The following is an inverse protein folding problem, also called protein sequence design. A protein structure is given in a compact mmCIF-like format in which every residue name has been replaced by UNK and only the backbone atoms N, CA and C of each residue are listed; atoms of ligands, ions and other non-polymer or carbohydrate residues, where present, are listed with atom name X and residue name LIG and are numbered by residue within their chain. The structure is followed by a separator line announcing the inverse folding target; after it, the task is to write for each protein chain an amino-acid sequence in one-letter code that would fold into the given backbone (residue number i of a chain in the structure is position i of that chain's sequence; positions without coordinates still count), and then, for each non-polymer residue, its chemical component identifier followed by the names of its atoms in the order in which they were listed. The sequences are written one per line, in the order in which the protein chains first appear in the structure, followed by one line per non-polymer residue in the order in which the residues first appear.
data_IF_672816917425
#
_entry.id   IF_672816917425
#
_cell.length_a   1.000
_cell.length_b   1.000
_cell.length_c   1.000
_cell.angle_alpha   90.00
_cell.angle_beta   90.00
_cell.angle_gamma   90.00
#
_symmetry.space_group_name_H-M   'P 1'
#
loop_
_entity.id
_entity.type
_entity.pdbx_description
1 polymer ?
#
# COMPACT_ATOMS: atom_id res chain seq x y z
N UNK A 1 9.09 -2.71 -27.10
CA UNK A 1 8.03 -3.39 -26.85
C UNK A 1 7.46 -2.93 -25.46
N UNK A 2 5.91 -2.93 -25.45
CA UNK A 2 5.20 -2.74 -24.24
C UNK A 2 4.34 -4.10 -23.85
N UNK A 3 4.59 -4.77 -22.97
CA UNK A 3 3.47 -5.67 -22.27
C UNK A 3 2.65 -5.55 -21.72
N UNK A 4 2.03 -5.97 -22.28
CA UNK A 4 0.13 -5.67 -21.97
C UNK A 4 -0.46 -5.25 -20.62
N UNK A 5 -0.12 -6.98 -19.72
CA UNK A 5 -0.04 -7.10 -18.64
C UNK A 5 0.46 -6.34 -17.39
N UNK A 6 1.31 -5.92 -17.85
CA UNK A 6 2.34 -5.23 -16.67
C UNK A 6 1.57 -4.66 -15.49
N UNK A 7 0.58 -3.98 -15.89
CA UNK A 7 -0.21 -3.33 -14.38
C UNK A 7 -1.02 -4.84 -13.69
N UNK A 8 -1.89 -5.96 -14.42
CA UNK A 8 -2.38 -6.56 -14.09
C UNK A 8 -1.30 -7.92 -13.21
N UNK A 9 -0.08 -8.21 -13.96
CA UNK A 9 1.16 -9.06 -13.07
C UNK A 9 1.32 -8.39 -11.55
N UNK A 10 1.51 -6.47 -11.85
CA UNK A 10 1.90 -5.86 -10.92
C UNK A 10 1.42 -5.93 -9.53
N UNK A 11 0.02 -5.83 -9.49
CA UNK A 11 -1.43 -5.82 -8.96
C UNK A 11 -1.41 -7.49 -8.07
N UNK A 12 -1.42 -8.39 -9.21
CA UNK A 12 -1.13 -9.66 -8.79
C UNK A 12 -0.29 -9.90 -8.00
N UNK A 13 1.02 -9.70 -7.97
CA UNK A 13 2.05 -9.51 -6.92
C UNK A 13 1.99 -9.11 -5.87
N UNK A 14 1.72 -7.95 -5.49
CA UNK A 14 1.01 -7.15 -4.38
C UNK A 14 0.11 -7.37 -3.32
N UNK A 15 -1.04 -8.12 -4.66
CA UNK A 15 -2.01 -8.73 -3.48
C UNK A 15 -1.67 -10.38 -2.66
N UNK A 16 -1.07 -10.92 -3.53
CA UNK A 16 -1.01 -12.39 -2.94
C UNK A 16 0.65 -12.20 -2.15
N UNK A 17 1.39 -11.14 -2.27
CA UNK A 17 2.91 -11.12 -1.58
C UNK A 17 3.64 -11.97 -2.17
N UNK A 18 3.75 -11.90 -3.58
CA UNK A 18 4.47 -12.96 -4.59
C UNK A 18 6.12 -12.29 -3.62
N UNK A 19 6.71 -13.81 -3.20
CA UNK A 19 7.85 -13.54 -2.35
C UNK A 19 9.40 -13.41 -3.29
N UNK A 20 9.03 -13.88 -4.33
CA UNK A 20 10.03 -13.55 -4.99
C UNK A 20 10.35 -13.66 -6.41
N UNK A 21 11.23 -12.64 -7.23
CA UNK A 21 11.41 -12.74 -8.39
C UNK A 21 10.72 -11.09 -9.24
N UNK A 22 10.49 -10.82 -10.47
CA UNK A 22 10.39 -9.72 -11.22
C UNK A 22 9.06 -9.67 -11.90
N UNK A 23 7.91 -8.91 -11.38
CA UNK A 23 6.27 -8.92 -11.75
C UNK A 23 6.23 -7.41 -12.24
N UNK A 24 5.58 -7.67 -13.12
CA UNK A 24 5.32 -6.56 -14.27
C UNK A 24 6.15 -5.17 -14.52
N UNK A 25 7.38 -5.79 -14.18
CA UNK A 25 8.33 -4.80 -13.92
C UNK A 25 8.99 -4.30 -13.14
N UNK A 26 7.96 -4.62 -11.26
CA UNK A 26 8.66 -4.87 -10.39
C UNK A 26 9.68 -5.59 -9.87
N UNK A 27 10.55 -5.05 -8.87
CA UNK A 27 10.92 -6.12 -8.00
C UNK A 27 10.52 -6.57 -7.28
N UNK A 28 11.31 -7.31 -6.11
CA UNK A 28 10.81 -7.88 -4.85
C UNK A 28 11.12 -6.66 -3.88
N UNK A 29 12.45 -5.45 -4.59
CA UNK A 29 12.62 -4.58 -2.81
C UNK A 29 11.60 -3.66 -3.13
N UNK A 30 10.91 -3.21 -4.65
CA UNK A 30 10.25 -1.83 -5.24
C UNK A 30 8.84 -2.76 -4.63
N UNK A 31 8.33 -3.97 -4.64
CA UNK A 31 7.28 -4.08 -4.41
C UNK A 31 7.39 -4.02 -2.19
N UNK A 32 8.39 -4.82 -1.98
CA UNK A 32 8.35 -4.03 -0.05
C UNK A 32 8.29 -3.04 0.31
N UNK A 33 9.14 -1.92 -0.68
CA UNK A 33 8.44 -0.17 -0.64
C UNK A 33 7.21 0.05 -0.85
N UNK A 34 6.69 -0.42 -2.07
CA UNK A 34 4.97 -0.28 -1.98
C UNK A 34 4.51 -0.39 -0.54
N UNK A 35 4.45 -1.69 -0.24
CA UNK A 35 3.60 -1.97 0.58
C UNK A 35 4.01 -1.25 2.18
N UNK A 36 5.38 -1.00 2.44
CA UNK A 36 5.81 -0.62 3.36
C UNK A 36 4.94 1.38 3.43
N UNK A 37 5.18 2.01 2.37
CA UNK A 37 4.71 3.05 2.05
C UNK A 37 2.98 2.95 2.10
N UNK A 38 2.03 1.82 1.90
CA UNK A 38 0.83 2.11 2.19
C UNK A 38 0.30 1.54 3.80
N UNK A 39 0.97 1.02 4.36
CA UNK A 39 1.39 0.61 5.80
C UNK A 39 1.88 1.72 6.64
N UNK A 40 2.47 2.68 6.20
CA UNK A 40 2.45 4.26 6.91
C UNK A 40 1.79 4.77 6.67
N UNK A 41 1.20 5.22 5.49
CA UNK A 41 -0.55 5.67 5.43
C UNK A 41 -1.10 5.27 6.25
N UNK A 42 -1.42 3.92 6.10
CA UNK A 42 -2.70 3.50 6.70
C UNK A 42 -2.34 4.37 8.84
N UNK A 43 -1.05 4.34 9.24
CA UNK A 43 -1.14 4.47 10.53
C UNK A 43 -0.51 6.40 10.98
N UNK A 44 -0.36 7.24 9.31
CA UNK A 44 -0.32 8.67 9.67
C UNK A 44 -1.96 8.75 9.65
N UNK A 45 -2.80 8.20 8.73
CA UNK A 45 -4.32 8.66 8.88
C UNK A 45 -4.92 7.95 10.56
N UNK A 46 -4.80 7.15 10.73
CA UNK A 46 -5.06 6.90 11.98
C UNK A 46 -4.95 7.49 13.08
N UNK A 47 -3.52 8.18 13.23
CA UNK A 47 -3.05 9.05 14.33
C UNK A 47 -3.31 10.33 14.08
N UNK A 48 -4.45 10.78 13.19
CA UNK A 48 -4.64 12.23 12.68
C UNK A 48 -6.46 12.22 12.84
N UNK A 49 -6.57 11.34 13.47
CA UNK A 49 -8.11 11.38 14.36
C UNK A 49 -8.30 12.39 15.08
N UNK A 50 -9.33 13.55 15.43
CA UNK A 50 -9.23 14.33 15.99
C UNK A 50 -9.95 13.37 17.36
N UNK A 51 -9.77 13.27 18.61
CA UNK A 51 -10.66 13.09 19.34
C UNK A 51 -11.71 14.08 19.71
N UNK A 52 -13.04 14.01 19.72
CA UNK A 52 -14.18 14.86 19.99
C UNK A 52 -14.10 14.48 21.43
N UNK A 53 -14.02 15.54 22.07
CA UNK A 53 -14.69 15.81 23.08
C UNK A 53 -15.36 16.40 23.20
N UNK A 54 -16.86 15.87 23.14
CA UNK A 54 -18.06 16.24 23.69
C UNK A 54 -18.00 16.96 25.26
N UNK A 55 -18.09 18.22 25.43
CA UNK A 55 -18.25 19.02 26.91
C UNK A 55 -19.63 19.81 26.20
N UNK A 56 -21.07 19.45 26.14
CA UNK A 56 -21.85 19.53 27.45
C UNK A 56 -22.24 21.07 28.19
N UNK A 57 -23.58 20.88 27.52
CA UNK A 57 -24.61 22.45 28.16
C UNK A 57 -23.93 23.54 29.25
N UNK A 58 -24.19 24.94 28.64
CA UNK A 58 -25.77 25.33 29.34
C UNK A 58 -26.32 26.39 28.71
#
# INVERSE_FOLDING_TARGET
MRCPVRAQCAAHALAVREPYGVWGGLTEDEREELMGRARHRLVTASASAPGGDTASDD
#
